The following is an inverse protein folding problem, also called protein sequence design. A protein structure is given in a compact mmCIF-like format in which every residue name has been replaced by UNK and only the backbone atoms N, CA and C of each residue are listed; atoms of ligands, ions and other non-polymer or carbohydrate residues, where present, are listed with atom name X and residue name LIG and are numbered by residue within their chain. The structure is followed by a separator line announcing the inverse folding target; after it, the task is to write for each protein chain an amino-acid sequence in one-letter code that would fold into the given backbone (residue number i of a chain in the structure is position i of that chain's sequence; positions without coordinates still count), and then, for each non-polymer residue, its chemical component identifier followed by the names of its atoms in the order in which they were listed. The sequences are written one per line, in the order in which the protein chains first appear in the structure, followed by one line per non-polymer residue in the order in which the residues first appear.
data_IF_593585884258
#
_entry.id   IF_593585884258
#
_cell.length_a   1.000
_cell.length_b   1.000
_cell.length_c   1.000
_cell.angle_alpha   90.00
_cell.angle_beta   90.00
_cell.angle_gamma   90.00
#
_symmetry.space_group_name_H-M   'P 1'
#
loop_
_entity.id
_entity.type
_entity.pdbx_description
1 polymer ?
#
# COMPACT_ATOMS: atom_id res chain seq x y z
N UNK A 1 21.92 18.89 -7.05
CA UNK A 1 21.52 17.38 -7.88
C UNK A 1 20.63 16.56 -6.76
N UNK A 2 20.84 15.99 -5.82
CA UNK A 2 19.70 15.30 -5.33
C UNK A 2 18.51 15.80 -4.72
N UNK A 3 18.52 17.39 -4.55
CA UNK A 3 17.55 18.27 -4.36
C UNK A 3 16.64 18.49 -5.51
N UNK A 4 16.94 18.60 -6.40
CA UNK A 4 16.20 18.59 -7.99
C UNK A 4 15.75 17.02 -8.21
N UNK A 5 16.73 16.01 -7.85
CA UNK A 5 16.09 14.56 -7.85
C UNK A 5 14.97 14.15 -7.23
N UNK A 6 14.97 15.05 -5.89
CA UNK A 6 13.69 14.83 -5.06
C UNK A 6 12.50 15.72 -5.35
N UNK A 7 12.89 16.97 -5.86
CA UNK A 7 11.53 18.40 -6.46
C UNK A 7 11.24 17.45 -7.47
N UNK A 8 12.09 16.73 -8.48
CA UNK A 8 11.57 16.29 -9.67
C UNK A 8 11.23 14.93 -9.69
N UNK A 9 11.72 14.34 -8.54
CA UNK A 9 10.52 13.07 -8.30
C UNK A 9 9.66 13.11 -7.97
N UNK A 10 9.10 14.45 -6.52
CA UNK A 10 8.38 14.57 -6.67
C UNK A 10 6.98 15.38 -7.67
N UNK A 11 7.67 15.90 -8.29
CA UNK A 11 6.81 16.69 -9.59
C UNK A 11 6.98 15.51 -10.60
N UNK A 12 7.71 14.58 -10.79
CA UNK A 12 7.62 13.26 -11.19
C UNK A 12 6.69 12.87 -11.19
N UNK A 13 7.02 12.27 -9.77
CA UNK A 13 5.57 10.92 -8.64
C UNK A 13 4.43 12.13 -9.15
N UNK A 14 4.13 12.99 -8.77
CA UNK A 14 2.51 13.85 -8.68
C UNK A 14 1.99 13.92 -9.94
N UNK A 15 3.05 13.75 -11.25
CA UNK A 15 2.45 13.78 -12.72
C UNK A 15 2.15 12.27 -12.73
N UNK A 16 2.77 11.03 -12.64
CA UNK A 16 2.86 10.01 -12.90
C UNK A 16 1.58 9.06 -11.88
N UNK A 17 1.53 9.96 -10.75
CA UNK A 17 0.38 9.36 -10.18
C UNK A 17 -0.74 9.90 -10.29
N UNK A 18 -0.62 11.40 -10.88
CA UNK A 18 -2.00 11.73 -11.40
C UNK A 18 -2.49 11.07 -12.95
N UNK A 19 -1.41 10.64 -13.55
CA UNK A 19 -1.83 9.93 -14.43
C UNK A 19 -1.81 8.63 -14.63
N UNK A 20 -1.83 7.71 -13.12
CA UNK A 20 -2.06 6.86 -12.74
C UNK A 20 -3.56 7.01 -12.82
N UNK A 21 -3.79 7.81 -11.78
CA UNK A 21 -5.19 8.24 -10.99
C UNK A 21 -6.20 8.50 -12.40
N UNK A 22 -5.65 9.04 -13.44
CA UNK A 22 -6.45 9.40 -14.52
C UNK A 22 -6.72 8.23 -15.52
N UNK A 23 -5.62 6.87 -15.52
CA UNK A 23 -5.91 5.49 -15.98
C UNK A 23 -6.60 5.16 -15.17
N UNK A 24 -6.65 5.07 -14.12
CA UNK A 24 -8.32 4.64 -13.09
C UNK A 24 -9.19 4.98 -13.65
N UNK A 25 -9.09 6.29 -13.45
CA UNK A 25 -10.73 6.82 -13.37
C UNK A 25 -11.42 6.53 -15.39
N UNK A 26 -10.37 6.52 -16.30
CA UNK A 26 -10.75 6.01 -17.53
C UNK A 26 -10.86 4.76 -16.80
N UNK A 27 -9.85 3.74 -16.95
CA UNK A 27 -10.60 2.16 -17.09
C UNK A 27 -11.89 1.99 -16.34
N UNK A 28 -12.43 2.78 -14.77
CA UNK A 28 -13.56 2.73 -14.00
C UNK A 28 -14.26 3.31 -15.19
N UNK A 29 -14.39 4.48 -15.72
CA UNK A 29 -15.17 4.75 -16.74
C UNK A 29 -15.60 4.06 -17.71
N UNK A 30 -14.89 3.47 -18.58
CA UNK A 30 -14.87 1.89 -19.67
C UNK A 30 -16.10 0.90 -18.72
N UNK A 31 -15.42 0.69 -17.20
CA UNK A 31 -16.37 -0.78 -16.79
C UNK A 31 -17.30 -0.18 -16.43
N UNK A 32 -18.35 1.18 -16.52
CA UNK A 32 -19.39 1.75 -16.02
C UNK A 32 -20.60 1.73 -17.43
N UNK A 33 -20.33 0.56 -18.48
CA UNK A 33 -21.30 0.40 -19.28
C UNK A 33 -23.01 -0.14 -18.86
N UNK A 34 -22.90 0.11 -17.48
CA UNK A 34 -24.22 -0.54 -17.39
C UNK A 34 -24.75 -0.16 -15.75
N UNK A 35 -25.25 1.41 -15.60
CA UNK A 35 -25.84 2.00 -14.86
C UNK A 35 -25.09 2.24 -13.59
N UNK A 36 -24.99 3.69 -13.78
CA UNK A 36 -24.29 4.81 -13.18
C UNK A 36 -25.18 4.63 -11.61
N UNK A 37 -26.21 3.88 -11.28
CA UNK A 37 -26.92 4.21 -10.02
C UNK A 37 -26.41 3.67 -8.51
N UNK A 38 -24.93 3.47 -8.59
CA UNK A 38 -23.83 3.18 -7.52
C UNK A 38 -23.56 3.75 -6.64
N UNK A 39 -22.85 4.98 -7.74
CA UNK A 39 -21.94 6.07 -7.31
C UNK A 39 -22.73 6.84 -5.88
N UNK A 40 -23.84 6.91 -6.05
CA UNK A 40 -25.09 8.05 -4.73
C UNK A 40 -24.57 7.68 -3.13
N UNK A 41 -24.53 6.50 -3.15
CA UNK A 41 -24.59 5.96 -1.90
C UNK A 41 -23.44 5.36 -1.20
N UNK A 42 -22.28 5.77 -1.91
CA UNK A 42 -20.97 5.40 -1.09
C UNK A 42 -20.65 6.73 -0.35
N UNK A 43 -20.79 6.18 1.20
CA UNK A 43 -20.78 7.32 1.93
C UNK A 43 -19.27 7.54 2.64
N UNK A 44 -18.89 7.26 3.58
CA UNK A 44 -17.94 7.69 4.33
C UNK A 44 -16.70 6.46 3.79
N UNK A 45 -15.84 6.73 2.73
CA UNK A 45 -14.81 5.44 2.75
C UNK A 45 -14.35 4.94 4.52
N UNK A 46 -14.38 3.68 4.44
CA UNK A 46 -13.68 3.07 5.23
C UNK A 46 -11.68 3.11 5.90
N UNK A 47 -11.43 4.34 5.54
CA UNK A 47 -10.33 4.31 5.41
C UNK A 47 -9.23 4.00 7.07
N UNK A 48 -8.34 2.95 6.89
CA UNK A 48 -7.64 2.47 7.88
C UNK A 48 -7.02 3.91 8.33
N UNK A 49 -7.17 3.78 9.83
CA UNK A 49 -6.35 5.06 10.47
C UNK A 49 -4.64 5.33 10.32
N UNK A 50 -4.16 5.82 10.44
CA UNK A 50 -2.54 5.73 10.02
C UNK A 50 -1.89 4.82 10.51
N UNK A 51 -2.27 4.76 11.91
CA UNK A 51 -1.60 3.49 12.97
C UNK A 51 -1.50 1.87 12.24
N UNK A 52 -2.74 1.62 11.73
CA UNK A 52 -3.14 0.51 11.02
C UNK A 52 -2.48 0.53 9.63
N UNK A 53 -2.48 1.67 8.65
CA UNK A 53 -2.05 1.77 7.59
C UNK A 53 -0.44 1.09 8.08
N UNK A 54 0.15 2.30 9.03
CA UNK A 54 1.78 1.86 8.88
C UNK A 54 2.06 0.92 9.71
N UNK A 55 1.16 -0.01 10.24
CA UNK A 55 1.49 -1.31 10.91
C UNK A 55 1.53 -2.04 10.11
N UNK A 56 0.63 -2.07 8.87
CA UNK A 56 0.49 -3.45 8.29
C UNK A 56 1.46 -3.17 6.62
N UNK A 57 2.09 -2.00 6.74
CA UNK A 57 3.17 -1.79 5.68
C UNK A 57 4.61 -2.09 6.66
N UNK A 58 4.58 -1.82 7.92
CA UNK A 58 5.75 -1.79 8.65
C UNK A 58 6.10 -3.44 9.52
N UNK A 59 5.23 -3.99 9.71
CA UNK A 59 5.27 -4.99 10.69
C UNK A 59 4.39 -5.86 10.74
N UNK A 60 4.78 -7.62 11.18
CA UNK A 60 4.31 -8.44 11.28
C UNK A 60 4.72 -8.51 13.25
N UNK A 61 3.85 -7.81 14.07
CA UNK A 61 3.95 -7.84 15.21
C UNK A 61 5.05 -7.92 15.86
N UNK A 62 5.81 -6.93 16.43
CA UNK A 62 7.23 -6.96 17.36
C UNK A 62 6.74 -5.87 18.32
N UNK A 63 6.90 -5.80 20.35
CA UNK A 63 6.58 -5.21 20.79
C UNK A 63 8.07 -4.69 21.26
N UNK A 64 8.90 -3.77 21.91
CA UNK A 64 10.50 -3.21 21.95
C UNK A 64 9.88 -3.00 23.34
N UNK A 65 10.79 -2.79 24.03
CA UNK A 65 10.28 -2.45 26.14
C UNK A 65 11.63 -1.56 26.38
N UNK A 66 11.76 -1.62 27.81
CA UNK A 66 12.66 -0.13 27.92
C UNK A 66 14.18 -0.55 27.92
N UNK A 67 14.57 -1.73 27.85
CA UNK A 67 16.34 -1.98 27.40
C UNK A 67 16.63 -0.82 26.18
N UNK A 68 15.69 -0.25 25.62
CA UNK A 68 16.24 0.42 24.29
C UNK A 68 17.06 2.06 24.64
N UNK A 69 17.30 2.55 25.80
CA UNK A 69 17.29 3.98 25.87
C UNK A 69 18.86 4.20 25.79
N UNK A 70 20.01 3.24 25.66
CA UNK A 70 21.08 2.88 25.25
C UNK A 70 21.32 2.92 23.93
N UNK A 71 20.74 1.51 23.18
CA UNK A 71 19.99 1.95 21.80
C UNK A 71 19.40 2.99 21.01
N UNK A 72 18.56 3.53 21.32
CA UNK A 72 17.84 5.01 21.05
C UNK A 72 18.78 5.60 20.83
N UNK A 73 19.45 6.35 21.72
CA UNK A 73 20.65 6.70 21.66
C UNK A 73 22.04 6.76 20.43
N UNK A 74 22.43 5.58 20.03
CA UNK A 74 23.20 5.04 19.45
C UNK A 74 22.74 5.27 17.57
N UNK A 75 21.40 4.74 17.81
CA UNK A 75 20.85 4.84 16.63
C UNK A 75 20.13 6.46 15.69
N UNK A 76 20.47 7.51 16.75
CA UNK A 76 20.52 8.85 16.64
C UNK A 76 22.12 9.61 16.42
N UNK A 77 22.75 8.88 16.17
CA UNK A 77 24.60 8.77 15.97
C UNK A 77 24.32 8.74 14.34
N UNK A 78 24.47 9.44 13.41
CA UNK A 78 24.60 9.29 12.08
C UNK A 78 25.48 8.80 11.68
N UNK A 79 26.83 8.24 12.13
CA UNK A 79 27.72 7.52 11.83
C UNK A 79 28.05 6.11 12.19
N UNK A 80 27.26 6.14 13.12
CA UNK A 80 26.94 4.36 14.33
C UNK A 80 25.80 3.77 13.09
N UNK A 81 24.76 4.67 12.71
CA UNK A 81 23.63 3.88 12.28
C UNK A 81 24.23 3.52 10.69
N UNK A 82 24.77 4.37 10.04
CA UNK A 82 25.01 4.60 8.74
C UNK A 82 26.01 2.75 8.64
N UNK A 83 27.05 2.94 9.34
CA UNK A 83 28.19 2.06 9.66
C UNK A 83 27.26 0.75 9.83
N UNK A 84 26.15 0.39 10.92
CA UNK A 84 25.61 -0.74 11.49
C UNK A 84 24.58 -1.31 10.31
N UNK A 85 24.20 0.05 9.37
CA UNK A 85 23.35 -0.88 7.92
C UNK A 85 24.37 -1.21 7.24
N UNK A 86 25.55 -0.80 6.90
CA UNK A 86 26.37 -1.63 5.68
C UNK A 86 27.21 -2.67 6.51
N UNK A 87 27.49 -2.61 7.80
CA UNK A 87 27.56 -3.93 8.12
C UNK A 87 27.41 -4.78 8.51
N UNK A 88 25.90 -4.77 8.84
CA UNK A 88 24.94 -5.68 8.48
C UNK A 88 24.73 -6.56 7.14
N UNK A 89 24.44 -5.54 6.12
CA UNK A 89 24.36 -5.98 4.97
C UNK A 89 25.73 -6.35 4.02
N UNK A 90 26.47 -6.91 4.83
CA UNK A 90 27.95 -7.16 4.01
C UNK A 90 27.84 -8.56 4.75
N UNK A 91 26.84 -8.94 5.40
CA UNK A 91 26.90 -10.29 6.52
C UNK A 91 26.32 -11.60 5.49
N UNK A 92 26.62 -12.36 4.77
CA UNK A 92 26.45 -13.40 3.67
C UNK A 92 24.98 -13.84 4.33
N UNK A 93 25.07 -13.66 5.69
CA UNK A 93 23.71 -15.12 6.12
C UNK A 93 22.62 -13.83 6.02
N UNK A 94 22.57 -12.75 6.15
CA UNK A 94 21.25 -11.21 6.21
C UNK A 94 20.76 -11.51 5.08
N UNK A 95 19.69 -11.98 5.04
CA UNK A 95 18.76 -12.25 4.04
C UNK A 95 17.98 -10.93 3.88
N UNK A 96 17.10 -11.03 2.45
CA UNK A 96 16.33 -9.93 2.53
C UNK A 96 15.44 -9.96 3.21
N UNK A 97 14.69 -10.76 3.78
CA UNK A 97 13.90 -10.94 4.91
C UNK A 97 14.28 -9.84 6.28
N UNK A 98 15.55 -10.69 6.74
CA UNK A 98 16.18 -9.51 7.58
C UNK A 98 16.14 -8.07 7.16
N UNK A 99 17.25 -7.86 6.01
CA UNK A 99 16.52 -5.95 5.63
C UNK A 99 16.10 -5.74 5.96
N UNK A 100 14.71 -6.69 5.14
CA UNK A 100 12.76 -5.51 5.19
C UNK A 100 12.99 -5.29 6.87
N UNK A 101 13.04 -6.47 7.64
CA UNK A 101 12.54 -6.18 8.90
C UNK A 101 13.48 -4.86 9.46
N UNK A 102 14.86 -4.92 9.46
CA UNK A 102 15.57 -4.06 9.75
C UNK A 102 15.45 -2.98 9.69
N UNK A 103 15.05 -2.59 8.09
CA UNK A 103 14.58 -1.04 7.58
C UNK A 103 13.11 -0.85 8.13
N UNK A 104 12.40 -1.87 8.19
CA UNK A 104 11.08 -1.19 9.01
C UNK A 104 10.97 -0.51 10.42
N UNK A 105 11.89 -1.66 11.31
CA UNK A 105 12.22 -1.41 12.55
C UNK A 105 12.52 -0.12 12.75
N UNK A 106 13.61 0.48 11.99
CA UNK A 106 14.70 1.59 11.91
C UNK A 106 13.52 2.74 10.98
N UNK A 107 12.51 2.40 10.69
CA UNK A 107 11.76 3.52 10.32
C UNK A 107 10.59 3.69 11.04
N UNK A 108 10.19 2.68 11.86
CA UNK A 108 9.38 3.05 13.38
C UNK A 108 10.23 3.59 14.52
N UNK A 109 11.35 3.69 14.66
CA UNK A 109 12.13 3.90 15.95
C UNK A 109 12.78 5.41 15.66
N UNK A 110 12.53 5.50 14.13
CA UNK A 110 13.20 6.85 13.34
C UNK A 110 11.84 7.87 13.57
N UNK A 111 10.70 7.08 13.62
CA UNK A 111 9.46 7.97 12.95
C UNK A 111 9.07 9.51 13.61
N UNK A 112 9.67 9.31 14.84
CA UNK A 112 9.14 10.51 15.70
C UNK A 112 9.87 11.90 14.92
N UNK A 113 11.00 11.87 14.18
CA UNK A 113 12.42 12.41 13.70
C UNK A 113 12.14 12.09 12.21
N UNK A 114 11.64 12.70 11.07
CA UNK A 114 11.87 11.86 10.17
C UNK A 114 12.72 13.20 9.01
N UNK A 115 13.16 13.87 9.40
CA UNK A 115 14.42 14.92 9.43
C UNK A 115 15.51 14.13 8.95
N UNK A 116 15.74 13.55 10.19
CA UNK A 116 16.67 12.81 10.76
C UNK A 116 17.12 11.13 9.62
N UNK A 117 15.93 10.66 9.64
CA UNK A 117 15.72 9.30 8.84
C UNK A 117 15.82 10.07 6.83
N UNK A 118 15.46 10.89 6.75
CA UNK A 118 16.20 11.41 5.67
C UNK A 118 17.36 11.57 5.36
N UNK A 119 17.80 12.38 6.17
CA UNK A 119 19.29 12.11 6.10
C UNK A 119 19.77 11.35 6.37
N UNK A 120 20.28 10.19 6.80
CA UNK A 120 20.37 8.89 6.81
C UNK A 120 20.38 8.35 6.07
N UNK A 121 18.79 8.21 5.35
CA UNK A 121 18.56 7.29 3.69
C UNK A 121 19.18 8.40 2.43
N UNK A 122 19.34 9.47 2.93
CA UNK A 122 20.01 10.25 1.53
C UNK A 122 21.39 9.71 1.60
N UNK A 123 22.29 9.47 2.79
CA UNK A 123 23.72 9.18 3.09
C UNK A 123 23.75 8.56 2.86
N UNK A 124 23.13 6.64 3.05
CA UNK A 124 22.78 5.54 2.34
C UNK A 124 23.27 5.29 0.64
N UNK A 125 22.04 6.09 0.34
CA UNK A 125 21.29 6.02 -1.05
C UNK A 125 22.65 6.61 -2.29
N UNK A 126 23.23 7.42 -1.36
CA UNK A 126 24.34 7.90 -2.10
C UNK A 126 25.46 6.67 -2.00
N UNK A 127 25.97 6.16 -0.91
CA UNK A 127 26.82 5.00 -1.05
C UNK A 127 26.12 3.91 -1.75
N UNK A 128 25.07 3.65 -1.95
CA UNK A 128 24.72 2.55 -2.71
C UNK A 128 24.89 2.77 -4.03
N UNK A 129 24.41 4.33 -4.45
CA UNK A 129 25.11 4.53 -6.14
C UNK A 129 25.97 4.76 -6.49
N UNK A 130 27.47 4.93 -5.32
CA UNK A 130 28.66 4.73 -5.53
C UNK A 130 29.28 3.36 -5.63
N UNK A 131 28.61 2.52 -4.61
CA UNK A 131 28.91 1.36 -5.09
C UNK A 131 28.33 0.25 -6.53
N UNK A 132 27.01 0.85 -6.61
CA UNK A 132 26.88 0.39 -8.06
C UNK A 132 27.07 1.00 -9.12
N UNK A 133 28.53 1.82 -9.39
CA UNK A 133 28.89 3.20 -10.08
C UNK A 133 29.11 2.60 -11.57
N UNK A 134 29.18 0.61 -11.50
CA UNK A 134 29.68 0.17 -12.84
C UNK A 134 28.53 -0.23 -13.58
N UNK A 135 27.03 -0.87 -12.57
CA UNK A 135 25.75 -1.30 -13.05
C UNK A 135 25.07 0.07 -14.12
N UNK A 136 24.31 -1.14 -14.87
CA UNK A 136 23.34 0.27 -15.39
C UNK A 136 22.40 0.92 -14.69
N UNK A 137 22.69 2.28 -15.02
CA UNK A 137 21.80 3.10 -13.79
C UNK A 137 20.17 3.25 -13.75
N UNK A 138 20.00 2.72 -15.21
CA UNK A 138 18.47 2.32 -15.44
C UNK A 138 18.13 1.16 -14.47
N UNK A 139 19.02 0.47 -14.07
CA UNK A 139 18.83 -0.97 -13.09
C UNK A 139 18.54 -0.91 -11.46
N UNK A 140 18.92 0.58 -11.16
CA UNK A 140 19.01 1.03 -9.98
C UNK A 140 17.44 1.19 -9.13
N UNK A 141 17.56 0.64 -8.22
CA UNK A 141 15.92 0.97 -7.38
C UNK A 141 15.03 0.12 -8.05
N UNK A 142 15.05 -1.13 -9.41
CA UNK A 142 14.27 -1.71 -10.39
C UNK A 142 13.78 -2.35 -8.88
N UNK A 143 14.57 -3.03 -7.88
CA UNK A 143 14.03 -4.14 -6.99
C UNK A 143 14.41 -3.94 -5.33
N UNK A 144 13.62 -4.18 -4.31
CA UNK A 144 14.29 -4.31 -3.16
C UNK A 144 15.20 -5.23 -2.58
N UNK A 145 16.13 -5.01 -2.90
CA UNK A 145 17.44 -5.57 -2.69
C UNK A 145 18.43 -5.18 -1.39
N UNK A 146 18.04 -4.11 -0.96
CA UNK A 146 18.80 -3.71 -0.08
C UNK A 146 17.91 -2.66 1.72
N UNK A 147 18.32 -2.41 2.45
CA UNK A 147 18.05 -1.73 3.65
C UNK A 147 17.53 -0.44 3.15
N UNK A 148 18.40 0.24 2.28
CA UNK A 148 18.18 1.84 2.00
C UNK A 148 16.60 1.83 0.67
N UNK A 149 16.88 0.76 0.28
CA UNK A 149 15.54 0.88 -0.90
C UNK A 149 14.30 0.47 0.10
N UNK A 150 14.37 -0.24 1.11
CA UNK A 150 13.60 -0.85 2.12
C UNK A 150 12.65 0.66 2.60
N UNK A 151 13.73 1.29 2.79
CA UNK A 151 13.71 2.53 3.74
C UNK A 151 13.46 3.71 3.23
N UNK A 152 13.87 3.82 1.93
CA UNK A 152 13.09 4.40 0.81
C UNK A 152 11.75 4.13 0.65
N UNK A 153 11.10 2.99 0.47
CA UNK A 153 9.44 2.58 0.33
C UNK A 153 8.66 2.80 0.79
N UNK A 154 9.45 2.92 2.61
CA UNK A 154 8.96 3.16 3.54
C UNK A 154 8.32 4.34 3.98
N UNK A 155 9.29 5.40 3.78
CA UNK A 155 9.33 6.66 4.14
C UNK A 155 8.46 7.35 2.72
N UNK A 156 8.32 6.82 1.97
CA UNK A 156 7.16 6.95 0.73
C UNK A 156 6.13 7.17 1.01
N UNK A 157 5.91 5.87 1.95
CA UNK A 157 4.34 5.57 2.39
C UNK A 157 4.01 6.13 3.16
N UNK A 158 5.00 6.79 4.32
CA UNK A 158 4.65 7.87 5.31
C UNK A 158 4.43 9.26 4.62
N UNK A 159 5.15 9.50 3.62
CA UNK A 159 4.72 11.29 3.13
C UNK A 159 3.91 10.99 2.01
N UNK A 160 3.48 10.15 1.85
CA UNK A 160 2.41 10.09 0.68
C UNK A 160 0.98 9.58 1.11
N UNK A 161 1.33 9.19 2.46
CA UNK A 161 -0.37 8.89 3.25
C UNK A 161 -1.75 9.53 3.16
N UNK A 162 -1.06 11.30 3.28
CA UNK A 162 -1.89 12.47 2.98
C UNK A 162 -2.44 12.26 1.84
N UNK A 163 -1.88 12.37 0.57
CA UNK A 163 -2.04 12.64 -0.86
C UNK A 163 -3.26 11.40 -0.91
N UNK A 164 -2.44 10.08 -0.48
CA UNK A 164 -3.60 8.85 -0.98
C UNK A 164 -5.08 9.02 -0.69
N UNK A 165 -5.22 9.57 1.12
CA UNK A 165 -6.07 9.51 1.48
C UNK A 165 -7.11 10.67 0.84
N UNK A 166 -6.19 11.91 0.42
CA UNK A 166 -7.37 13.15 0.38
C UNK A 166 -7.13 12.89 -1.36
N UNK A 167 -6.54 12.57 -2.23
CA UNK A 167 -6.77 12.65 -3.51
C UNK A 167 -6.97 11.52 -4.32
N UNK A 168 -5.96 10.39 -4.08
CA UNK A 168 -6.29 8.85 -4.65
C UNK A 168 -7.33 7.91 -4.18
N UNK A 169 -7.53 7.89 -2.80
CA UNK A 169 -8.31 6.57 -2.23
C UNK A 169 -9.33 6.90 -2.35
N UNK A 170 -10.37 7.38 -2.78
CA UNK A 170 -11.64 7.07 -3.34
C UNK A 170 -11.55 6.59 -4.93
N UNK A 171 -10.92 7.09 -5.54
CA UNK A 171 -10.84 6.27 -6.87
C UNK A 171 -10.30 5.17 -6.81
N UNK A 172 -9.47 4.63 -6.14
CA UNK A 172 -8.94 3.38 -5.75
C UNK A 172 -10.18 2.21 -5.21
N UNK A 173 -11.09 2.86 -4.12
CA UNK A 173 -11.99 2.32 -3.49
C UNK A 173 -13.24 2.30 -4.43
N UNK A 174 -13.60 3.10 -5.21
CA UNK A 174 -14.60 2.83 -6.44
C UNK A 174 -14.49 1.55 -7.47
N UNK A 175 -12.98 2.01 -7.52
CA UNK A 175 -12.17 0.89 -8.94
C UNK A 175 -12.42 -0.25 -7.83
N UNK A 176 -11.77 -0.36 -6.59
CA UNK A 176 -12.27 -2.19 -6.22
C UNK A 176 -13.40 -2.15 -5.67
N UNK A 177 -14.79 -0.91 -5.42
CA UNK A 177 -16.11 -1.95 -5.05
C UNK A 177 -16.73 -2.39 -6.48
N UNK A 178 -16.30 -1.28 -7.78
CA UNK A 178 -16.95 -1.57 -8.96
C UNK A 178 -15.95 -3.22 -9.43
N UNK A 179 -14.78 -3.25 -9.49
CA UNK A 179 -14.21 -4.73 -9.65
C UNK A 179 -15.36 -5.26 -8.76
N UNK A 180 -15.21 -5.71 -7.64
CA UNK A 180 -15.78 -6.53 -6.55
C UNK A 180 -17.30 -7.30 -7.12
N UNK A 181 -18.25 -5.95 -7.59
CA UNK A 181 -19.47 -6.10 -7.58
C UNK A 181 -19.67 -6.63 -9.21
N UNK A 182 -18.93 -5.71 -9.87
CA UNK A 182 -19.33 -6.93 -11.47
C UNK A 182 -17.88 -8.16 -11.52
N UNK A 183 -17.52 -8.66 -10.72
CA UNK A 183 -17.68 -10.58 -10.35
C UNK A 183 -18.91 -10.71 -9.44
N UNK A 184 -19.01 -10.37 -8.52
CA UNK A 184 -20.35 -10.81 -8.08
C UNK A 184 -21.48 -10.60 -8.90
N UNK A 185 -21.72 -9.91 -10.18
CA UNK A 185 -23.22 -10.46 -10.86
C UNK A 185 -23.43 -11.57 -11.32
N UNK A 186 -21.70 -12.16 -11.53
CA UNK A 186 -22.16 -13.66 -12.40
C UNK A 186 -21.50 -14.83 -11.00
N UNK A 187 -21.99 -16.23 -11.61
CA UNK A 187 -21.73 -17.09 -10.82
C UNK A 187 -20.37 -17.18 -10.67
N UNK A 188 -19.72 -17.61 -9.11
CA UNK A 188 -18.21 -17.75 -8.68
C UNK A 188 -18.69 -19.02 -7.96
N UNK A 189 -17.32 -20.02 -8.41
CA UNK A 189 -17.11 -21.18 -7.99
C UNK A 189 -16.51 -20.96 -6.06
N UNK A 190 -17.44 -21.41 -5.19
CA UNK A 190 -17.22 -20.92 -4.10
C UNK A 190 -15.52 -22.04 -3.19
N UNK A 191 -15.14 -22.93 -4.29
CA UNK A 191 -14.37 -23.69 -4.09
C UNK A 191 -12.61 -23.34 -4.47
N UNK A 192 -12.95 -22.67 -6.10
CA UNK A 192 -11.73 -22.49 -6.63
C UNK A 192 -11.74 -21.30 -7.07
N UNK A 193 -12.65 -20.02 -6.26
CA UNK A 193 -12.74 -18.87 -6.30
C UNK A 193 -12.58 -18.70 -8.20
N UNK A 194 -12.80 -19.53 -8.90
CA UNK A 194 -13.19 -19.14 -10.68
C UNK A 194 -14.34 -18.24 -10.29
N UNK A 195 -14.43 -17.05 -11.18
CA UNK A 195 -15.54 -16.11 -11.81
C UNK A 195 -15.63 -16.44 -13.11
N UNK A 196 -17.42 -16.05 -13.71
CA UNK A 196 -17.87 -15.76 -14.84
C UNK A 196 -17.41 -14.43 -14.90
N UNK A 197 -17.48 -13.32 -14.65
CA UNK A 197 -16.95 -12.00 -14.82
C UNK A 197 -15.76 -12.12 -14.13
N UNK A 198 -14.34 -11.67 -14.40
CA UNK A 198 -13.05 -11.68 -14.32
C UNK A 198 -12.12 -10.95 -15.57
N UNK A 199 -11.32 -10.38 -14.92
CA UNK A 199 -10.05 -9.31 -15.86
C UNK A 199 -8.92 -10.59 -15.96
N UNK A 200 -8.77 -11.80 -16.01
CA UNK A 200 -7.86 -13.09 -15.80
C UNK A 200 -8.34 -14.03 -16.23
N UNK A 201 -7.66 -14.44 -17.47
CA UNK A 201 -8.36 -15.64 -18.03
C UNK A 201 -7.89 -16.97 -17.61
N UNK A 202 -6.75 -16.69 -16.29
CA UNK A 202 -6.25 -18.26 -15.31
C UNK A 202 -7.99 -18.47 -14.45
N UNK A 203 -8.26 -17.06 -14.12
CA UNK A 203 -9.23 -17.29 -13.23
C UNK A 203 -10.94 -17.46 -13.69
N UNK A 204 -11.06 -17.39 -15.37
CA UNK A 204 -12.38 -17.69 -15.49
C UNK A 204 -12.67 -18.88 -15.60
N UNK A 205 -14.36 -18.85 -14.88
CA UNK A 205 -15.26 -20.02 -14.94
C UNK A 205 -15.64 -20.27 -16.43
N UNK A 206 -14.82 -20.97 -16.69
CA UNK A 206 -15.50 -22.12 -18.32
C UNK A 206 -17.19 -22.42 -18.52
N UNK A 207 -17.25 -22.75 -17.17
CA UNK A 207 -18.66 -24.16 -17.29
C UNK A 207 -19.91 -23.37 -16.86
N UNK A 208 -19.97 -22.02 -16.57
CA UNK A 208 -20.95 -21.95 -16.19
C UNK A 208 -22.10 -20.75 -16.49
N UNK A 209 -21.97 -20.65 -17.76
CA UNK A 209 -23.08 -20.43 -19.00
C UNK A 209 -24.89 -20.12 -18.58
N UNK A 210 -24.84 -20.76 -17.81
CA UNK A 210 -26.28 -20.83 -17.89
C UNK A 210 -26.48 -20.77 -16.77
N UNK A 211 -26.95 -19.39 -16.49
CA UNK A 211 -27.82 -18.95 -15.06
C UNK A 211 -28.73 -17.97 -15.16
N UNK A 212 -29.76 -17.63 -14.05
CA UNK A 212 -30.43 -16.73 -14.28
C UNK A 212 -30.35 -16.07 -12.94
N UNK A 213 -30.81 -14.45 -12.95
CA UNK A 213 -30.94 -14.05 -11.68
C UNK A 213 -32.26 -13.88 -10.83
N UNK A 214 -32.07 -14.11 -9.98
CA UNK A 214 -33.17 -14.07 -8.73
C UNK A 214 -33.34 -13.04 -8.12
N UNK A 215 -34.58 -12.65 -7.96
CA UNK A 215 -34.40 -11.14 -7.47
C UNK A 215 -35.37 -11.01 -6.44
N UNK A 216 -34.90 -11.35 -4.90
CA UNK A 216 -34.84 -11.77 -3.71
C UNK A 216 -36.05 -10.23 -3.37
N UNK A 217 -37.28 -10.49 -2.75
CA UNK A 217 -38.22 -9.73 -2.20
C UNK A 217 -38.03 -9.25 -0.20
N UNK A 218 -37.01 -8.91 -0.45
CA UNK A 218 -37.06 -9.58 1.52
C UNK A 218 -38.15 -8.25 1.94
N UNK A 219 -38.97 -8.31 2.61
CA UNK A 219 -39.81 -7.16 3.03
C UNK A 219 -39.20 -7.10 4.62
N UNK A 220 -39.71 -6.00 5.10
CA UNK A 220 -39.04 -5.95 6.05
C UNK A 220 -40.10 -5.99 7.50
N UNK A 221 -39.98 -7.08 8.17
CA UNK A 221 -40.89 -7.17 9.11
C UNK A 221 -41.30 -6.29 10.24
N UNK A 222 -42.76 -5.78 10.08
CA UNK A 222 -43.29 -5.20 10.67
C UNK A 222 -43.24 -6.08 11.91
N UNK A 223 -42.79 -5.25 12.86
CA UNK A 223 -42.87 -5.30 14.88
C UNK A 223 -44.05 -5.48 14.99
N UNK A 224 -44.61 -6.50 15.57
CA UNK A 224 -46.09 -6.44 16.09
C UNK A 224 -46.11 -5.99 17.36
N UNK A 225 -46.74 -4.68 17.33
CA UNK A 225 -47.12 -4.40 18.37
C UNK A 225 -48.06 -4.30 18.89
N UNK A 226 -47.57 -4.55 20.22
CA UNK A 226 -48.81 -5.49 21.20
C UNK A 226 -49.20 -3.70 21.63
N UNK A 227 -50.85 -3.78 21.59
CA UNK A 227 -51.64 -2.99 22.10
C UNK A 227 -52.06 -3.16 23.43
N UNK A 228 -51.18 -2.73 24.36
CA UNK A 228 -51.59 -2.85 26.02
C UNK A 228 -52.96 -1.80 26.14
N UNK A 229 -53.68 -2.74 26.63
CA UNK A 229 -54.92 -2.33 27.03
C UNK A 229 -55.12 -1.63 28.50
N UNK A 230 -55.47 -0.49 28.73
CA UNK A 230 -55.51 0.01 30.11
C UNK A 230 -56.78 1.18 29.66
#
# INVERSE_FOLDING_TARGET
MLYLFFERSEQFWHRDLENFCSLLSTGFIELQTEKADLLENVGAIPFLDYKHFASRIFFPEVHLDECCHGLSRLIQDQLFLTSMVHTLEEQKNFTIKDKCTLASLLTVALHSNLSYLTEVMESLLKDLMQQNSNTQPKLLLRRTESIVEKLLTNWMSICLYGFLRENVGQHLFLMVSALTQQISKGPVDCVTEKALYTLSEDWLLWQAQDFSSLVNTHSPRKGSSLSAQT
#
